data_IF_530720914941
#
_entry.id   IF_530720914941
#
_cell.length_a   1.000
_cell.length_b   1.000
_cell.length_c   1.000
_cell.angle_alpha   90.00
_cell.angle_beta   90.00
_cell.angle_gamma   90.00
#
_symmetry.space_group_name_H-M   'P 1'
#
loop_
_entity.id
_entity.type
_entity.pdbx_description
1 polymer ?
#
# COMPACT_ATOMS: atom_id res chain seq x y z
N UNK A 1 28.06 -29.43 -0.12
CA UNK A 1 26.71 -29.04 0.35
C UNK A 1 25.81 -29.25 -0.44
N UNK A 2 24.49 -29.50 -0.78
CA UNK A 2 23.31 -29.78 -2.15
C UNK A 2 22.89 -27.90 -1.52
N UNK A 3 22.30 -27.24 -2.83
CA UNK A 3 21.75 -25.71 -2.74
C UNK A 3 20.62 -25.90 -2.32
N UNK A 4 20.11 -24.93 -1.95
CA UNK A 4 18.84 -24.87 -1.12
C UNK A 4 17.62 -24.55 -2.21
N UNK A 5 16.73 -25.27 -2.41
CA UNK A 5 15.73 -24.92 -3.41
C UNK A 5 14.95 -23.84 -2.92
N UNK A 6 14.68 -22.34 -3.04
CA UNK A 6 13.55 -21.73 -2.85
C UNK A 6 13.06 -20.93 -3.16
N UNK A 7 11.24 -20.95 -3.04
CA UNK A 7 9.97 -20.23 -4.62
C UNK A 7 10.27 -18.93 -3.20
N UNK A 8 10.45 -17.62 -4.52
CA UNK A 8 10.98 -16.39 -3.91
C UNK A 8 9.62 -15.84 -4.96
N UNK A 9 9.05 -14.65 -4.34
CA UNK A 9 8.05 -13.92 -5.12
C UNK A 9 8.90 -12.57 -4.76
N UNK A 10 8.73 -11.54 -6.24
CA UNK A 10 8.71 -10.04 -6.35
C UNK A 10 8.22 -9.66 -7.23
N UNK A 11 8.30 -8.30 -7.48
CA UNK A 11 7.81 -7.28 -8.46
C UNK A 11 9.07 -7.20 -9.42
N UNK A 12 9.21 -7.08 -10.52
CA UNK A 12 10.02 -6.26 -11.84
C UNK A 12 10.57 -4.77 -11.22
N UNK A 13 11.88 -5.22 -10.53
CA UNK A 13 12.65 -4.03 -10.08
C UNK A 13 13.82 -3.75 -10.83
N UNK A 14 13.84 -2.77 -11.02
CA UNK A 14 16.07 -2.55 -11.39
C UNK A 14 16.95 -3.12 -10.29
N UNK A 15 16.64 -3.30 -9.21
CA UNK A 15 17.39 -4.16 -7.83
C UNK A 15 17.15 -5.64 -7.88
N UNK A 16 15.89 -6.24 -8.11
CA UNK A 16 15.47 -7.58 -8.78
C UNK A 16 15.89 -8.53 -9.77
N UNK A 17 16.29 -7.66 -10.76
CA UNK A 17 16.76 -7.82 -12.21
C UNK A 17 17.82 -8.82 -11.70
N UNK A 18 18.80 -8.04 -11.39
CA UNK A 18 20.06 -9.46 -10.92
C UNK A 18 19.63 -10.79 -10.84
N UNK A 19 19.27 -10.57 -9.80
CA UNK A 19 18.38 -12.07 -9.31
C UNK A 19 17.66 -12.71 -10.41
N UNK A 20 17.12 -12.40 -10.78
CA UNK A 20 15.96 -12.74 -12.24
C UNK A 20 16.28 -13.16 -13.33
N UNK A 21 17.70 -12.60 -13.72
CA UNK A 21 18.56 -13.19 -15.26
C UNK A 21 19.68 -13.55 -14.70
N UNK A 22 20.20 -13.91 -13.53
CA UNK A 22 21.34 -14.78 -13.17
C UNK A 22 22.65 -14.10 -13.34
N UNK A 23 22.59 -12.52 -13.33
CA UNK A 23 23.60 -11.63 -12.68
C UNK A 23 24.34 -12.07 -11.59
N UNK A 24 23.07 -12.21 -10.37
CA UNK A 24 23.12 -12.13 -8.93
C UNK A 24 23.16 -13.91 -8.50
N UNK A 25 23.74 -14.62 -8.34
CA UNK A 25 23.63 -15.83 -7.95
C UNK A 25 23.76 -16.46 -6.12
N UNK A 26 22.69 -16.08 -5.21
CA UNK A 26 23.29 -16.88 -4.30
C UNK A 26 23.85 -17.63 -3.70
N UNK A 27 25.37 -18.01 -2.75
CA UNK A 27 25.95 -18.68 -2.97
C UNK A 27 24.80 -19.91 -2.09
N UNK A 28 24.87 -21.33 -2.19
CA UNK A 28 24.02 -22.13 -1.50
C UNK A 28 22.31 -22.21 -1.83
N UNK A 29 22.23 -21.47 -2.57
CA UNK A 29 20.77 -21.22 -2.83
C UNK A 29 20.12 -21.55 -4.55
N UNK A 30 19.33 -22.30 -4.92
CA UNK A 30 18.36 -22.49 -6.23
C UNK A 30 17.42 -21.74 -6.19
N UNK A 31 17.54 -20.73 -6.53
CA UNK A 31 16.16 -20.04 -6.26
C UNK A 31 15.22 -19.86 -7.68
N UNK A 32 14.07 -20.65 -7.50
CA UNK A 32 13.01 -20.26 -8.17
C UNK A 32 11.55 -18.97 -8.40
N UNK A 33 12.40 -18.22 -8.61
CA UNK A 33 11.91 -16.68 -8.84
C UNK A 33 10.50 -16.79 -9.46
N UNK A 34 9.72 -16.25 -8.69
CA UNK A 34 8.12 -16.07 -9.21
C UNK A 34 7.71 -14.50 -9.49
N UNK A 35 7.69 -13.81 -10.75
CA UNK A 35 7.42 -12.13 -10.78
C UNK A 35 6.37 -12.02 -11.30
N UNK A 36 5.64 -11.30 -9.78
CA UNK A 36 4.13 -10.97 -9.71
C UNK A 36 4.31 -9.49 -9.12
N UNK A 37 2.74 -8.61 -9.36
CA UNK A 37 2.57 -7.57 -8.95
C UNK A 37 2.48 -7.98 -7.01
N UNK A 38 3.13 -6.65 -6.47
CA UNK A 38 2.97 -6.74 -5.04
C UNK A 38 1.01 -7.30 -4.75
N UNK A 39 0.18 -6.98 -5.36
CA UNK A 39 -1.26 -7.05 -5.31
C UNK A 39 -1.37 -8.55 -5.11
N UNK A 40 -0.89 -9.10 -6.18
CA UNK A 40 -1.15 -10.20 -5.73
C UNK A 40 0.22 -11.78 -4.96
N UNK A 41 1.37 -10.93 -4.78
CA UNK A 41 1.76 -11.71 -3.76
C UNK A 41 1.60 -10.99 -2.39
N UNK A 42 1.03 -10.37 -2.09
CA UNK A 42 0.58 -9.64 -0.74
C UNK A 42 -0.71 -11.07 0.19
N UNK A 43 -1.70 -11.00 -0.55
CA UNK A 43 -2.20 -12.02 -0.15
C UNK A 43 -2.06 -13.40 -0.03
N UNK A 44 -1.48 -14.24 -1.29
CA UNK A 44 -0.77 -15.43 -1.00
C UNK A 44 0.09 -15.85 -0.34
N UNK A 45 1.10 -14.79 0.01
CA UNK A 45 1.53 -15.02 1.20
C UNK A 45 1.04 -14.60 2.39
N UNK A 46 0.26 -13.82 2.89
CA UNK A 46 -0.08 -13.69 4.24
C UNK A 46 -1.52 -14.63 4.60
N UNK A 47 -2.19 -15.81 3.48
CA UNK A 47 -3.17 -15.94 3.56
C UNK A 47 -2.55 -17.43 3.49
N UNK A 48 -2.03 -18.10 2.26
CA UNK A 48 -1.59 -19.22 1.88
C UNK A 48 -0.07 -20.12 2.39
N UNK A 49 0.93 -18.88 3.08
CA UNK A 49 2.59 -18.82 3.17
C UNK A 49 3.19 -18.95 2.16
N UNK A 50 2.53 -19.39 0.36
CA UNK A 50 2.15 -20.02 -0.58
C UNK A 50 4.32 -19.93 -0.85
N UNK A 51 5.02 -18.68 -0.83
CA UNK A 51 6.31 -18.50 -0.88
C UNK A 51 7.39 -18.87 0.31
N UNK A 52 8.56 -19.48 -0.07
CA UNK A 52 9.51 -19.32 1.43
C UNK A 52 10.00 -18.18 1.39
N UNK A 53 10.32 -17.08 0.28
CA UNK A 53 9.74 -15.61 0.70
C UNK A 53 9.78 -14.94 -0.61
N UNK A 54 9.07 -13.59 0.10
CA UNK A 54 8.35 -13.21 -0.74
C UNK A 54 8.61 -11.09 -0.47
N UNK A 55 8.64 -10.71 -1.41
CA UNK A 55 8.07 -9.05 -0.83
C UNK A 55 6.44 -9.13 -0.13
N UNK A 56 6.53 -8.14 0.58
CA UNK A 56 5.20 -8.06 1.51
C UNK A 56 5.32 -6.29 1.97
N UNK A 57 4.23 -6.08 2.30
CA UNK A 57 4.02 -4.88 2.89
C UNK A 57 4.08 -4.38 4.04
N UNK A 58 5.17 -3.41 4.47
CA UNK A 58 5.56 -3.20 5.45
C UNK A 58 4.44 -2.88 6.68
N UNK A 59 3.69 -2.18 6.52
CA UNK A 59 2.63 -1.99 7.56
C UNK A 59 1.90 -3.23 7.67
N UNK A 60 1.42 -4.26 6.98
CA UNK A 60 1.02 -5.44 7.07
C UNK A 60 1.69 -6.26 8.18
N UNK A 61 3.01 -6.29 7.75
CA UNK A 61 4.04 -7.02 8.88
C UNK A 61 4.24 -6.29 10.42
N UNK A 62 4.24 -5.30 9.99
CA UNK A 62 3.63 -4.69 11.48
C UNK A 62 2.69 -4.95 12.13
N UNK A 63 1.12 -4.27 11.84
CA UNK A 63 0.45 -5.33 12.08
C UNK A 63 0.37 -6.17 12.75
N UNK A 64 0.90 -7.15 11.37
CA UNK A 64 0.61 -8.74 12.47
C UNK A 64 1.70 -8.97 13.34
N UNK A 65 3.07 -8.41 13.51
CA UNK A 65 4.01 -8.14 14.72
C UNK A 65 3.59 -7.56 15.88
N UNK A 66 3.10 -6.31 15.87
CA UNK A 66 2.06 -5.87 17.00
C UNK A 66 1.01 -6.32 17.84
N UNK A 67 0.65 -7.34 16.71
CA UNK A 67 -0.52 -8.38 17.33
C UNK A 67 -0.14 -9.89 17.54
N UNK A 68 1.39 -10.17 17.71
CA UNK A 68 1.56 -11.33 17.78
C UNK A 68 1.33 -12.28 17.29
N UNK A 69 0.80 -11.97 15.89
CA UNK A 69 0.13 -12.64 14.75
C UNK A 69 1.31 -13.33 13.59
N UNK A 70 2.59 -12.33 13.37
CA UNK A 70 3.65 -12.83 12.18
C UNK A 70 4.36 -13.88 12.53
N UNK A 71 3.89 -14.84 11.38
CA UNK A 71 4.79 -16.44 11.07
C UNK A 71 6.35 -15.69 10.65
N UNK A 72 6.38 -14.19 9.74
CA UNK A 72 7.46 -14.27 9.10
C UNK A 72 8.33 -13.30 10.02
N UNK A 73 9.90 -13.67 9.18
CA UNK A 73 11.17 -12.93 9.66
C UNK A 73 11.39 -12.06 8.51
N UNK A 74 11.26 -10.67 8.71
CA UNK A 74 11.25 -9.48 7.34
C UNK A 74 13.13 -9.42 7.39
N UNK A 75 13.26 -9.65 6.17
CA UNK A 75 14.72 -8.92 5.60
C UNK A 75 15.23 -7.41 5.25
N UNK A 76 15.96 -6.51 6.07
CA UNK A 76 16.09 -5.57 5.98
C UNK A 76 16.13 -5.03 4.51
N UNK A 77 15.33 -5.29 3.38
CA UNK A 77 15.29 -5.08 2.08
C UNK A 77 14.33 -4.11 1.65
N UNK A 78 14.53 -2.77 0.99
CA UNK A 78 13.02 -2.46 0.91
C UNK A 78 13.02 -2.54 -0.99
N UNK A 79 11.91 -3.20 -1.27
CA UNK A 79 11.25 -3.74 -2.16
C UNK A 79 11.13 -2.40 -3.35
N UNK A 80 10.19 -1.93 -2.76
CA UNK A 80 10.06 -0.24 -3.34
C UNK A 80 9.88 0.76 -2.99
N UNK A 81 10.59 1.49 -3.96
CA UNK A 81 10.79 2.72 -4.09
C UNK A 81 10.53 4.20 -5.05
N UNK A 82 9.43 4.83 -5.02
CA UNK A 82 8.85 5.93 -5.10
C UNK A 82 8.70 6.94 -4.90
N UNK A 83 8.71 8.20 -5.40
CA UNK A 83 8.04 9.38 -4.86
C UNK A 83 7.05 9.82 -4.27
N UNK A 84 6.59 9.66 -3.00
CA UNK A 84 5.82 9.26 -2.47
C UNK A 84 4.29 10.99 -2.34
N UNK A 85 5.15 11.96 -2.89
CA UNK A 85 4.70 12.99 -3.13
C UNK A 85 3.83 12.97 -4.50
N UNK A 86 4.22 12.49 -5.55
CA UNK A 86 3.77 12.07 -6.73
C UNK A 86 2.06 11.05 -6.74
N UNK A 87 2.26 10.39 -5.25
CA UNK A 87 0.77 9.84 -4.82
C UNK A 87 -0.17 10.79 -4.50
N UNK A 88 -0.37 11.94 -4.78
CA UNK A 88 -1.24 12.92 -3.82
C UNK A 88 -1.84 13.69 -5.39
N UNK A 89 -3.26 12.82 -5.43
CA UNK A 89 -4.19 13.63 -6.72
C UNK A 89 -4.62 14.47 -6.23
N UNK A 90 -4.79 15.87 -6.65
CA UNK A 90 -5.77 16.84 -5.95
C UNK A 90 -6.74 17.48 -7.05
N UNK A 91 -7.88 17.69 -6.99
CA UNK A 91 -9.03 18.27 -8.40
C UNK A 91 -8.56 19.30 -8.33
N UNK A 92 -8.57 20.09 -9.38
CA UNK A 92 -8.17 20.97 -9.54
C UNK A 92 -9.24 23.03 -8.96
N UNK A 93 -10.38 22.12 -8.83
CA UNK A 93 -11.47 23.23 -8.02
C UNK A 93 -11.49 22.77 -6.70
N UNK A 94 -10.71 22.47 -5.99
CA UNK A 94 -11.23 22.18 -4.84
C UNK A 94 -10.61 22.64 -3.75
N UNK A 95 -10.06 23.92 -4.16
CA UNK A 95 -9.44 24.94 -3.62
C UNK A 95 -8.07 24.31 -2.64
N UNK A 96 -7.18 23.39 -3.00
CA UNK A 96 -5.89 22.91 -2.46
C UNK A 96 -5.10 23.51 -3.12
N UNK A 97 -3.88 24.47 -2.82
CA UNK A 97 -2.97 25.07 -3.43
C UNK A 97 -1.91 24.78 -2.23
N UNK A 98 -1.75 24.63 -1.17
CA UNK A 98 -1.26 24.24 -0.45
C UNK A 98 -1.26 22.89 0.75
N UNK A 99 -0.36 22.24 1.07
CA UNK A 99 -0.45 21.20 2.09
C UNK A 99 -1.50 20.97 3.26
N UNK A 100 -1.51 22.63 3.84
CA UNK A 100 -2.15 22.94 4.48
C UNK A 100 -3.26 22.55 4.60
N UNK A 101 -4.02 23.07 3.18
CA UNK A 101 -5.95 23.20 2.90
C UNK A 101 -6.08 21.83 2.58
N UNK A 102 -4.97 20.58 2.87
CA UNK A 102 -6.03 19.41 2.79
C UNK A 102 -6.97 18.92 4.04
N UNK A 103 -6.94 19.86 5.52
CA UNK A 103 -7.47 19.77 6.51
C UNK A 103 -8.77 20.13 5.54
N UNK A 104 -10.12 19.40 6.80
CA UNK A 104 -11.62 19.47 6.44
C UNK A 104 -11.85 18.63 4.50
N UNK A 105 -10.93 18.33 3.97
CA UNK A 105 -11.22 17.78 2.63
C UNK A 105 -11.31 16.50 2.89
N UNK A 106 -12.32 15.89 1.85
CA UNK A 106 -12.63 14.63 1.82
C UNK A 106 -11.91 13.78 0.89
N UNK A 107 -11.32 13.29 1.38
CA UNK A 107 -10.03 12.26 0.58
C UNK A 107 -9.70 10.76 0.47
N UNK A 108 -10.02 10.10 -0.67
CA UNK A 108 -9.63 8.66 -1.64
C UNK A 108 -8.69 8.16 -0.95
N UNK A 109 -8.38 7.05 -0.77
CA UNK A 109 -7.28 6.04 -0.65
C UNK A 109 -8.18 4.18 -0.97
N UNK A 110 -7.33 3.63 -1.92
CA UNK A 110 -7.56 2.45 -1.62
C UNK A 110 -7.49 1.21 -0.20
N UNK A 111 -6.50 2.05 0.24
CA UNK A 111 -6.39 1.06 1.72
C UNK A 111 -6.10 2.22 3.13
N UNK A 112 -6.76 2.00 4.07
CA UNK A 112 -6.34 3.10 4.82
C UNK A 112 -4.57 2.82 5.40
N UNK A 113 -4.86 1.44 5.77
CA UNK A 113 -3.62 0.34 6.47
C UNK A 113 -1.87 0.28 5.43
N UNK A 114 -2.80 0.49 4.23
CA UNK A 114 -1.41 0.61 3.07
C UNK A 114 -0.11 0.96 3.62
N UNK A 115 0.78 0.29 3.24
CA UNK A 115 2.45 1.27 3.20
C UNK A 115 2.27 2.60 2.62
N UNK A 116 1.77 2.68 1.09
CA UNK A 116 1.60 3.63 0.89
C UNK A 116 0.95 4.78 1.38
N UNK A 117 -0.35 4.32 1.45
CA UNK A 117 -1.17 5.08 2.62
C UNK A 117 -0.61 5.80 4.20
N UNK A 118 0.11 4.56 4.64
CA UNK A 118 0.75 5.18 6.07
C UNK A 118 1.69 6.02 5.65
N UNK A 119 2.61 6.11 5.03
CA UNK A 119 3.78 6.80 4.70
C UNK A 119 3.45 8.54 4.14
N UNK A 120 2.17 8.59 2.98
CA UNK A 120 1.75 9.38 2.57
C UNK A 120 1.32 10.21 3.74
N UNK A 121 0.24 9.64 4.86
CA UNK A 121 -0.27 10.20 5.89
C UNK A 121 0.63 10.55 6.68
N UNK A 122 1.89 10.13 7.20
CA UNK A 122 3.38 10.42 7.95
C UNK A 122 3.80 11.55 7.29
N UNK A 123 4.11 11.48 6.36
CA UNK A 123 4.87 12.99 5.45
C UNK A 123 3.55 13.84 5.60
N UNK A 124 2.49 13.89 5.65
CA UNK A 124 1.34 14.98 5.21
C UNK A 124 1.52 15.71 6.53
N UNK A 125 1.63 15.08 7.82
CA UNK A 125 1.30 14.76 9.45
C UNK A 125 2.83 16.00 9.94
N UNK A 126 3.73 15.03 9.67
CA UNK A 126 5.11 15.30 10.21
C UNK A 126 5.76 16.76 9.55
N UNK A 127 5.63 16.47 8.12
CA UNK A 127 6.04 18.05 7.16
C UNK A 127 5.10 18.85 7.45
N UNK A 128 3.86 18.68 7.17
CA UNK A 128 2.92 19.77 6.59
C UNK A 128 2.27 19.99 8.13
N UNK A 129 1.79 19.37 9.17
CA UNK A 129 1.10 19.68 10.19
C UNK A 129 0.12 19.49 10.03
N UNK A 130 -0.55 18.60 9.04
CA UNK A 130 -2.00 18.19 9.15
C UNK A 130 -1.90 16.91 9.51
N UNK A 131 -2.92 16.82 10.98
CA UNK A 131 -3.02 15.00 10.88
C UNK A 131 -4.61 14.39 10.47
N UNK A 132 -4.15 13.07 10.22
CA UNK A 132 -5.26 12.43 9.29
C UNK A 132 -6.49 12.37 10.55
N UNK A 133 -6.89 12.86 11.44
CA UNK A 133 -7.50 13.16 12.19
C UNK A 133 -8.48 14.49 11.57
N UNK A 134 -7.97 15.32 11.24
CA UNK A 134 -8.47 16.40 10.31
C UNK A 134 -8.98 16.28 8.97
N UNK A 135 -9.59 15.09 8.26
CA UNK A 135 -9.61 14.68 7.09
C UNK A 135 -10.57 13.70 7.30
N UNK A 136 -11.13 13.57 6.08
CA UNK A 136 -12.78 13.20 5.94
C UNK A 136 -12.27 11.86 5.00
N UNK A 137 -11.80 10.89 5.53
CA UNK A 137 -11.36 9.73 4.59
C UNK A 137 -12.51 8.67 4.16
N UNK A 138 -12.02 8.53 2.46
CA UNK A 138 -13.11 7.48 1.68
C UNK A 138 -12.00 6.15 0.99
N UNK A 139 -12.71 5.06 1.30
CA UNK A 139 -11.89 3.99 1.33
C UNK A 139 -12.69 2.96 0.28
N UNK A 140 -12.04 2.59 -0.49
CA UNK A 140 -12.56 1.37 -1.75
C UNK A 140 -12.41 0.96 -2.82
N UNK A 141 -12.50 0.64 -3.71
CA UNK A 141 -11.94 0.38 -5.43
C UNK A 141 -11.58 1.38 -6.11
N UNK A 142 -10.38 1.65 -6.19
CA UNK A 142 -9.57 2.51 -7.19
C UNK A 142 -10.09 2.84 -8.41
N UNK A 143 -10.02 1.93 -9.37
CA UNK A 143 -10.23 2.40 -10.66
C UNK A 143 -11.58 1.16 -10.94
N UNK A 144 -11.96 -0.13 -10.36
CA UNK A 144 -12.82 -1.08 -10.44
C UNK A 144 -13.49 -0.80 -9.51
N UNK A 145 -14.74 -1.28 -8.75
CA UNK A 145 -15.67 -1.33 -7.66
C UNK A 145 -15.00 -2.36 -6.92
N UNK A 146 -15.04 -2.25 -5.33
CA UNK A 146 -14.19 -3.24 -4.64
C UNK A 146 -15.14 -3.30 -3.32
N UNK A 147 -15.44 -4.53 -3.08
CA UNK A 147 -16.26 -4.68 -1.64
C UNK A 147 -15.69 -4.15 0.03
N UNK A 148 -16.60 -3.54 0.22
CA UNK A 148 -15.64 -3.13 1.93
C UNK A 148 -15.39 -4.35 2.74
N UNK A 149 -14.65 -4.44 3.35
CA UNK A 149 -13.90 -5.31 4.26
C UNK A 149 -14.98 -6.17 4.98
N UNK A 150 -15.44 -7.70 5.31
CA UNK A 150 -16.08 -8.19 6.42
C UNK A 150 -16.32 -7.74 8.03
N UNK A 151 -14.52 -7.65 7.75
CA UNK A 151 -14.36 -7.51 9.30
C UNK A 151 -14.13 -5.58 8.91
N UNK A 152 -14.23 -5.16 9.79
CA UNK A 152 -14.29 -3.71 10.47
C UNK A 152 -13.06 -3.28 10.64
N UNK A 153 -12.12 -2.06 9.83
CA UNK A 153 -11.14 -2.02 11.00
C UNK A 153 -11.24 -1.48 12.04
N UNK A 154 -10.08 -1.51 13.25
CA UNK A 154 -9.86 -1.04 14.34
C UNK A 154 -9.16 -0.12 14.53
N UNK A 155 -9.83 1.22 14.23
CA UNK A 155 -8.93 2.24 14.06
C UNK A 155 -9.48 3.21 15.49
N UNK A 156 -8.33 4.28 15.75
CA UNK A 156 -8.65 5.44 16.87
C UNK A 156 -10.27 6.32 16.47
N UNK A 157 -10.86 6.40 17.55
CA UNK A 157 -11.94 6.94 17.47
C UNK A 157 -12.60 8.09 16.73
N UNK A 158 -11.15 9.46 16.60
CA UNK A 158 -11.42 10.32 16.12
C UNK A 158 -10.42 10.72 14.65
N UNK A 159 -10.38 8.94 14.10
CA UNK A 159 -10.49 8.62 12.74
C UNK A 159 -11.65 8.74 11.94
N UNK A 160 -11.91 9.69 11.09
CA UNK A 160 -13.36 9.74 10.18
C UNK A 160 -12.99 9.07 8.53
N UNK A 161 -13.28 8.00 9.01
CA UNK A 161 -13.11 6.82 7.71
C UNK A 161 -14.26 6.16 7.02
N UNK A 162 -15.10 6.63 6.12
CA UNK A 162 -16.00 6.01 5.27
C UNK A 162 -15.88 4.82 4.10
N UNK A 163 -17.02 3.61 3.25
CA UNK A 163 -16.28 3.23 2.46
C UNK A 163 -17.48 3.57 1.86
N UNK A 164 -16.93 4.00 0.55
CA UNK A 164 -17.37 4.26 -0.21
C UNK A 164 -18.86 3.44 -0.93
N UNK A 165 -19.82 4.01 -1.64
CA UNK A 165 -20.52 2.86 -2.42
C UNK A 165 -20.11 2.28 -3.56
N UNK A 166 -21.05 0.38 -3.43
CA UNK A 166 -20.60 -0.32 -4.02
C UNK A 166 -20.11 -0.68 -5.34
N UNK A 167 -20.73 0.12 -6.12
CA UNK A 167 -21.20 0.59 -7.47
C UNK A 167 -20.74 2.01 -7.74
N UNK A 168 -19.37 2.48 -7.28
CA UNK A 168 -18.47 3.38 -7.58
C UNK A 168 -16.82 3.08 -7.38
N UNK A 169 -16.48 3.95 -7.59
CA UNK A 169 -14.90 3.98 -8.06
C UNK A 169 -14.48 5.28 -7.27
N UNK A 170 -12.97 4.95 -6.72
CA UNK A 170 -12.29 6.19 -5.65
C UNK A 170 -11.89 7.46 -7.36
N UNK A 171 -11.59 7.20 -8.03
CA UNK A 171 -11.44 7.70 -9.45
C UNK A 171 -12.41 8.63 -9.85
N UNK A 172 -13.75 7.77 -10.17
CA UNK A 172 -15.18 8.49 -10.47
C UNK A 172 -15.55 9.29 -9.20
N UNK A 173 -15.44 9.02 -7.96
CA UNK A 173 -15.66 10.13 -7.48
C UNK A 173 -14.88 11.20 -7.34
N UNK A 174 -13.50 11.20 -7.63
CA UNK A 174 -12.74 12.23 -7.60
C UNK A 174 -13.24 13.43 -8.90
N UNK A 175 -13.16 12.80 -10.11
CA UNK A 175 -14.06 13.05 -11.10
C UNK A 175 -15.29 13.77 -11.17
N UNK A 176 -16.17 13.43 -9.98
CA UNK A 176 -17.63 14.03 -10.25
C UNK A 176 -17.55 14.99 -9.57
N UNK A 177 -15.95 15.32 -8.17
CA UNK A 177 -16.21 15.95 -7.36
C UNK A 177 -16.74 15.47 -5.96
N UNK A 178 -16.92 14.31 -5.58
CA UNK A 178 -17.32 14.07 -4.11
C UNK A 178 -16.26 13.53 -3.87
N UNK A 179 -15.08 13.63 -4.40
CA UNK A 179 -13.95 13.78 -3.72
C UNK A 179 -13.00 14.47 -3.56
N UNK A 180 -12.23 15.52 -3.05
CA UNK A 180 -11.36 16.88 -2.93
C UNK A 180 -9.47 16.34 -3.60
N UNK A 181 -9.16 15.00 -3.23
CA UNK A 181 -7.89 14.98 -3.63
C UNK A 181 -8.24 13.14 -3.53
N UNK A 182 -6.97 12.34 -3.69
CA UNK A 182 -7.07 10.75 -3.89
C UNK A 182 -5.44 10.28 -3.78
N UNK A 183 -5.24 9.78 -2.61
CA UNK A 183 -4.16 9.35 -2.32
C UNK A 183 -3.92 8.13 -2.79
N UNK A 184 -3.30 7.45 -4.21
CA UNK A 184 -2.61 6.56 -4.86
C UNK A 184 -1.70 6.26 -5.49
N UNK A 185 -1.09 5.11 -5.56
CA UNK A 185 -0.04 4.88 -6.51
C UNK A 185 0.23 5.12 -7.49
N UNK A 186 -0.78 5.03 -8.29
CA UNK A 186 -1.38 5.51 -9.72
C UNK A 186 -2.60 5.90 -9.84
N UNK A 187 -2.82 6.97 -11.13
CA UNK A 187 -4.50 6.53 -11.62
C UNK A 187 -4.61 6.64 -12.80
#
# INVERSE_FOLDING_TARGET
MQDLDLNIAFWDYDRTRPLMDGRVRPEGINPKITVLRPREIFPRMLQDQEFHAAEMSLASYVILKARNQCPFVAIPVMLSKIFRHDCIYVRPDAGIGEPADLRGKRIGLPQYSSTAGVFIKGLVQHEYGVPPTEISWFMGGQDAPAPAPLVPLDLPADIRLEFIPEDKTLEGMLADGDLDALFATYI
#
